data_IF_875088846963
#
_entry.id   IF_875088846963
#
_cell.length_a   1.000
_cell.length_b   1.000
_cell.length_c   1.000
_cell.angle_alpha   90.00
_cell.angle_beta   90.00
_cell.angle_gamma   90.00
#
_symmetry.space_group_name_H-M   'P 1'
#
loop_
_entity.id
_entity.type
_entity.pdbx_description
1 polymer ?
#
# COMPACT_ATOMS: atom_id res chain seq x y z
N UNK A 1 -18.78 7.99 -14.27
CA UNK A 1 -17.65 7.80 -14.97
C UNK A 1 -17.38 6.88 -15.76
N UNK A 2 -17.14 6.77 -17.39
CA UNK A 2 -16.28 5.79 -17.94
C UNK A 2 -14.90 5.84 -17.60
N UNK A 3 -14.46 4.80 -17.08
CA UNK A 3 -13.24 4.60 -17.16
C UNK A 3 -12.74 4.21 -18.58
N UNK A 4 -11.43 4.73 -19.08
CA UNK A 4 -11.21 4.56 -20.26
C UNK A 4 -10.76 3.35 -20.64
N UNK A 5 -10.90 2.62 -21.71
CA UNK A 5 -10.16 1.03 -21.60
C UNK A 5 -8.41 1.28 -21.26
N UNK A 6 -7.83 2.18 -21.92
CA UNK A 6 -6.25 2.40 -21.56
C UNK A 6 -6.37 2.44 -20.09
N UNK A 7 -6.93 2.85 -19.32
CA UNK A 7 -6.85 3.07 -17.28
C UNK A 7 -7.01 2.09 -16.72
N UNK A 8 -8.02 1.94 -17.52
CA UNK A 8 -8.29 -0.08 -17.08
C UNK A 8 -7.36 -0.58 -16.79
N UNK A 9 -6.51 -1.08 -18.55
CA UNK A 9 -5.47 -1.74 -18.12
C UNK A 9 -4.30 -1.10 -18.07
N UNK A 10 -3.93 0.34 -17.09
CA UNK A 10 -2.68 0.59 -16.60
C UNK A 10 -2.84 0.40 -15.20
N UNK A 11 -4.53 0.59 -14.84
CA UNK A 11 -4.73 0.28 -13.27
C UNK A 11 -4.60 -1.42 -12.96
N UNK A 12 -4.97 -2.61 -14.24
CA UNK A 12 -4.75 -4.24 -14.24
C UNK A 12 -3.30 -4.15 -14.23
N UNK A 13 -2.70 -4.00 -14.55
CA UNK A 13 -0.93 -3.54 -14.33
C UNK A 13 -0.69 -3.42 -13.68
N UNK A 14 -0.66 -1.98 -12.63
CA UNK A 14 -0.75 -1.84 -11.31
C UNK A 14 -0.77 -2.84 -10.12
N UNK A 15 -2.10 -3.30 -10.21
CA UNK A 15 -2.33 -4.16 -9.38
C UNK A 15 -1.32 -5.66 -8.95
N UNK A 16 -1.40 -6.11 -10.70
CA UNK A 16 -0.42 -7.38 -10.78
C UNK A 16 1.03 -7.42 -10.69
N UNK A 17 1.44 -5.94 -10.70
CA UNK A 17 2.52 -5.33 -9.93
C UNK A 17 2.84 -5.03 -8.78
N UNK A 18 1.89 -5.17 -8.00
CA UNK A 18 1.82 -4.21 -6.09
C UNK A 18 1.53 -6.47 -6.07
N UNK A 19 0.79 -7.75 -6.38
CA UNK A 19 0.87 -8.92 -6.11
C UNK A 19 1.88 -9.23 -6.48
N UNK A 20 2.97 -9.51 -7.06
CA UNK A 20 4.36 -9.67 -7.50
C UNK A 20 5.43 -9.05 -6.33
N UNK A 21 5.29 -8.21 -6.15
CA UNK A 21 6.19 -7.44 -4.85
C UNK A 21 5.96 -7.97 -3.72
N UNK A 22 4.33 -8.17 -3.29
CA UNK A 22 3.89 -8.50 -1.86
C UNK A 22 4.66 -10.31 -2.05
N UNK A 23 4.38 -10.88 -2.83
CA UNK A 23 5.14 -12.21 -2.71
C UNK A 23 6.77 -12.63 -2.78
N UNK A 24 7.58 -11.32 -3.37
CA UNK A 24 8.38 -11.18 -2.70
C UNK A 24 8.77 -10.85 -1.80
N UNK A 25 8.00 -9.97 -0.73
CA UNK A 25 8.15 -9.30 0.52
C UNK A 25 8.13 -10.73 1.22
N UNK A 26 7.10 -11.66 1.24
CA UNK A 26 6.50 -12.65 1.81
C UNK A 26 7.92 -13.92 2.05
N UNK A 27 8.68 -13.54 0.48
CA UNK A 27 9.69 -14.56 0.42
C UNK A 27 10.68 -14.42 1.52
N UNK A 28 10.54 -13.40 1.56
CA UNK A 28 11.89 -12.34 2.37
C UNK A 28 11.27 -11.58 3.60
N UNK A 29 10.29 -12.54 4.28
CA UNK A 29 9.78 -12.28 5.64
C UNK A 29 9.73 -11.12 5.91
N UNK A 30 9.05 -10.20 5.16
CA UNK A 30 8.93 -8.70 5.45
C UNK A 30 7.54 -7.95 5.66
N UNK A 31 6.89 -8.40 6.85
CA UNK A 31 5.83 -7.95 7.33
C UNK A 31 5.11 -7.27 6.97
N UNK A 32 6.06 -6.04 7.62
CA UNK A 32 5.98 -4.87 7.12
C UNK A 32 4.90 -4.32 5.46
N UNK A 33 5.96 -4.99 5.15
CA UNK A 33 6.02 -4.87 3.24
C UNK A 33 4.77 -5.46 2.49
N UNK A 34 4.61 -6.66 3.32
CA UNK A 34 3.19 -7.03 3.16
C UNK A 34 1.58 -6.23 3.15
N UNK A 35 1.75 -5.93 4.52
CA UNK A 35 1.02 -5.33 4.80
C UNK A 35 0.46 -4.05 3.72
N UNK A 36 1.86 -3.00 3.79
CA UNK A 36 1.78 -1.80 3.05
C UNK A 36 1.13 -2.43 1.55
N UNK A 37 1.65 -3.50 0.90
CA UNK A 37 1.28 -3.64 -0.17
C UNK A 37 -0.18 -4.38 -0.11
N UNK A 38 -0.63 -4.62 0.52
CA UNK A 38 -1.73 -4.95 1.03
C UNK A 38 -3.04 -3.83 0.86
N UNK A 39 -2.71 -2.51 1.76
CA UNK A 39 -3.22 -1.20 1.38
C UNK A 39 -3.17 -0.68 -0.17
N UNK A 40 -1.88 -0.90 -0.44
CA UNK A 40 -2.03 -0.53 -2.00
C UNK A 40 -3.01 -0.76 -2.96
N UNK A 41 -3.36 -2.60 -2.53
CA UNK A 41 -4.39 -2.99 -3.34
C UNK A 41 -5.40 -2.99 -2.90
N UNK A 42 -5.80 -2.28 -1.71
CA UNK A 42 -7.36 -1.94 -1.46
C UNK A 42 -7.34 -0.69 -2.27
N UNK A 43 -6.69 0.68 -2.03
CA UNK A 43 -6.75 1.28 -2.14
C UNK A 43 -7.01 1.73 -3.82
N UNK A 44 -6.24 0.30 -4.56
CA UNK A 44 -6.76 0.38 -6.03
C UNK A 44 -8.07 -0.26 -6.66
N UNK A 45 -8.69 -1.15 -5.43
CA UNK A 45 -10.04 -1.74 -5.57
C UNK A 45 -10.59 -0.37 -5.33
N UNK A 46 -10.47 0.38 -4.19
CA UNK A 46 -11.93 1.53 -3.76
C UNK A 46 -11.62 2.82 -5.27
N UNK A 47 -10.63 2.88 -6.29
CA UNK A 47 -10.70 3.84 -6.93
C UNK A 47 -11.47 3.21 -8.04
N UNK A 48 -10.86 1.95 -8.39
CA UNK A 48 -11.85 0.90 -9.46
C UNK A 48 -13.61 0.60 -9.60
N UNK A 49 -13.85 0.53 -8.12
CA UNK A 49 -15.43 0.86 -7.86
C UNK A 49 -16.00 2.05 -8.27
N UNK A 50 -15.43 3.23 -8.08
CA UNK A 50 -16.00 4.23 -8.81
C UNK A 50 -16.04 5.04 -7.30
N UNK A 51 -15.64 4.09 -6.21
CA UNK A 51 -15.84 5.11 -4.84
C UNK A 51 -14.57 5.67 -4.64
N UNK A 52 -14.26 6.42 -5.88
CA UNK A 52 -13.08 7.34 -6.33
C UNK A 52 -12.84 8.59 -4.91
N UNK A 53 -11.14 8.52 -5.04
CA UNK A 53 -10.24 9.05 -3.67
C UNK A 53 -11.27 9.96 -2.59
N UNK A 54 -11.88 8.71 -1.55
CA UNK A 54 -13.01 8.76 -0.62
C UNK A 54 -12.09 9.97 0.54
N UNK A 55 -12.20 11.17 0.02
CA UNK A 55 -11.48 12.25 0.32
C UNK A 55 -9.89 11.96 -0.27
N UNK A 56 -9.41 13.14 -1.07
CA UNK A 56 -8.67 13.41 -1.75
C UNK A 56 -7.49 13.59 -0.25
N UNK A 57 -6.43 13.46 0.30
CA UNK A 57 -5.40 14.18 1.02
C UNK A 57 -5.64 14.71 2.26
N UNK A 58 -7.02 14.78 2.21
CA UNK A 58 -7.27 15.07 4.25
C UNK A 58 -5.55 14.93 5.23
N UNK A 59 -5.25 16.41 5.65
CA UNK A 59 -3.87 16.34 6.38
C UNK A 59 -4.06 15.38 7.38
N UNK A 60 -5.36 15.00 7.83
CA UNK A 60 -5.98 14.09 8.94
C UNK A 60 -6.36 12.86 8.31
N UNK A 61 -5.59 11.96 7.08
CA UNK A 61 -5.97 11.12 6.92
C UNK A 61 -5.90 9.91 7.68
N UNK A 62 -6.51 9.06 8.57
CA UNK A 62 -6.43 8.34 9.76
C UNK A 62 -5.45 7.20 9.11
N UNK A 63 -5.79 6.60 7.98
CA UNK A 63 -4.92 5.64 7.31
C UNK A 63 -3.34 6.37 7.15
N UNK A 64 -3.52 6.97 6.28
CA UNK A 64 -1.73 8.10 6.27
C UNK A 64 -1.42 7.67 7.67
N UNK A 65 -1.80 8.49 8.60
CA UNK A 65 -1.16 8.55 9.59
C UNK A 65 -0.83 7.45 10.93
N UNK A 66 -1.86 6.63 10.43
CA UNK A 66 -2.25 4.70 10.93
C UNK A 66 -0.35 4.47 10.20
N UNK A 67 -0.45 4.21 9.01
CA UNK A 67 0.81 3.64 8.27
C UNK A 67 2.10 4.20 8.56
N UNK A 68 2.28 5.41 8.75
CA UNK A 68 3.34 6.57 9.01
C UNK A 68 3.77 5.99 10.55
N UNK A 69 3.05 5.87 11.37
CA UNK A 69 2.69 5.53 12.89
C UNK A 69 3.75 3.83 13.06
N UNK A 70 3.12 3.10 11.77
CA UNK A 70 3.26 1.59 12.04
C UNK A 70 4.50 1.82 11.28
N UNK A 71 5.12 2.27 9.98
CA UNK A 71 6.10 2.38 9.79
C UNK A 71 7.17 2.69 10.81
N UNK A 72 6.73 3.84 11.31
CA UNK A 72 7.82 4.25 12.66
C UNK A 72 7.97 3.44 13.57
N UNK A 73 7.19 2.97 13.89
CA UNK A 73 7.39 1.48 15.03
C UNK A 73 8.22 0.78 14.83
N UNK A 74 7.82 -0.38 13.18
CA UNK A 74 8.90 -1.04 12.68
C UNK A 74 10.18 -0.85 12.99
N UNK A 75 10.24 0.38 12.10
CA UNK A 75 11.24 0.46 12.27
C UNK A 75 12.37 1.28 13.26
N UNK A 76 11.83 1.92 14.74
CA UNK A 76 12.14 2.00 15.84
C UNK A 76 12.36 0.41 16.59
N UNK A 77 11.73 -1.03 16.37
CA UNK A 77 11.66 -2.36 16.29
C UNK A 77 12.99 -3.05 15.78
N UNK A 78 13.06 -2.69 14.32
CA UNK A 78 14.70 -3.13 13.80
C UNK A 78 15.85 -1.92 14.47
N UNK A 79 15.45 -0.95 14.72
CA UNK A 79 16.81 -0.05 15.19
C UNK A 79 17.49 -0.43 16.68
N UNK A 80 16.74 -2.04 17.45
CA UNK A 80 16.82 -2.14 18.72
C UNK A 80 18.24 -3.31 18.56
N UNK A 81 18.58 -3.40 16.96
CA UNK A 81 19.77 -4.49 17.48
C UNK A 81 21.02 -3.34 18.22
N UNK A 82 21.72 -4.51 18.99
CA UNK A 82 22.72 -3.70 19.27
C UNK A 82 23.90 -3.53 18.65
N UNK A 83 24.69 -2.57 18.19
CA UNK A 83 25.72 -1.83 17.65
C UNK A 83 26.86 -3.26 18.36
N UNK A 84 27.00 -3.85 17.13
CA UNK A 84 28.74 -4.61 17.53
C UNK A 84 29.68 -3.55 17.06
#
# INVERSE_FOLDING_TARGET
>A
MTISTEEEQAIASLARSIVRDREAARELSMPFACRLLDLCLMEVALNWEGRGPSAARAPNDPLAALLETKLRVALAEHGNFPPR
#
